data_IF_989144506042
#
_entry.id   IF_989144506042
#
_cell.length_a   1.000
_cell.length_b   1.000
_cell.length_c   1.000
_cell.angle_alpha   90.00
_cell.angle_beta   90.00
_cell.angle_gamma   90.00
#
_symmetry.space_group_name_H-M   'P 1'
#
loop_
_entity.id
_entity.type
_entity.pdbx_description
1 polymer ?
#
# COMPACT_ATOMS: atom_id res chain seq x y z
N UNK A 1 -76.14 5.71 -3.26
CA UNK A 1 -75.30 4.14 -2.41
C UNK A 1 -75.11 3.58 -1.28
N UNK A 2 -75.70 3.05 -1.08
CA UNK A 2 -75.77 2.07 0.41
C UNK A 2 -74.43 2.75 1.19
N UNK A 3 -74.15 2.38 2.73
CA UNK A 3 -75.06 2.52 3.58
C UNK A 3 -74.40 1.86 5.16
N UNK A 4 -74.28 2.65 6.10
CA UNK A 4 -74.57 2.31 7.70
C UNK A 4 -73.29 1.44 8.18
N UNK A 5 -72.19 1.83 9.02
CA UNK A 5 -72.75 2.45 10.39
C UNK A 5 -72.63 1.14 11.23
N UNK A 6 -71.50 1.54 12.54
CA UNK A 6 -71.97 0.67 13.31
C UNK A 6 -70.54 -0.22 14.20
N UNK A 7 -70.60 0.15 15.28
CA UNK A 7 -70.29 -1.32 16.74
C UNK A 7 -68.98 -1.67 16.98
N UNK A 8 -69.07 -1.14 17.95
CA UNK A 8 -67.78 -1.70 19.24
C UNK A 8 -67.96 -3.40 19.35
N UNK A 9 -66.27 -3.68 19.83
CA UNK A 9 -66.23 -4.58 21.22
C UNK A 9 -65.59 -6.27 20.95
N UNK A 10 -64.85 -6.74 21.58
CA UNK A 10 -63.70 -7.59 21.71
C UNK A 10 -63.56 -8.52 21.91
N UNK A 11 -62.38 -9.46 21.81
CA UNK A 11 -62.49 -10.88 22.17
C UNK A 11 -62.22 -12.38 21.47
N UNK A 12 -61.30 -12.63 21.13
CA UNK A 12 -60.96 -14.42 21.53
C UNK A 12 -59.34 -14.68 21.62
N UNK A 13 -58.95 -15.00 22.46
CA UNK A 13 -57.77 -16.08 22.34
C UNK A 13 -57.65 -17.01 21.92
N UNK A 14 -56.88 -17.50 21.07
CA UNK A 14 -55.78 -19.06 20.83
C UNK A 14 -54.79 -19.24 21.61
N UNK A 15 -54.57 -20.25 21.91
CA UNK A 15 -53.69 -20.75 22.51
C UNK A 15 -52.28 -21.63 22.02
N UNK A 16 -51.39 -21.87 21.98
CA UNK A 16 -50.07 -22.66 21.16
C UNK A 16 -49.04 -22.20 20.95
N UNK A 17 -47.53 -22.57 21.17
CA UNK A 17 -47.31 -23.73 21.54
C UNK A 17 -45.77 -23.23 22.21
N UNK A 18 -45.44 -24.03 23.45
CA UNK A 18 -44.02 -23.43 24.14
C UNK A 18 -42.60 -23.78 23.12
N UNK A 19 -42.13 -22.95 23.39
CA UNK A 19 -40.59 -23.54 23.30
C UNK A 19 -39.87 -22.96 24.40
N UNK A 20 -39.24 -23.74 25.08
CA UNK A 20 -38.22 -23.47 26.29
C UNK A 20 -37.15 -22.13 26.11
N UNK A 21 -37.25 -20.92 26.70
CA UNK A 21 -35.98 -20.14 26.47
C UNK A 21 -35.33 -21.00 27.63
N UNK A 22 -33.76 -21.43 26.83
CA UNK A 22 -32.70 -22.01 27.61
C UNK A 22 -31.92 -20.97 28.90
N UNK A 23 -32.45 -20.68 29.91
CA UNK A 23 -31.88 -19.69 30.52
C UNK A 23 -30.30 -20.87 30.96
N UNK A 24 -29.03 -20.16 30.32
CA UNK A 24 -28.11 -20.65 30.55
C UNK A 24 -27.64 -19.81 31.71
N UNK A 25 -27.29 -20.98 32.94
CA UNK A 25 -27.53 -20.75 34.25
C UNK A 25 -26.01 -20.65 34.09
N UNK A 26 -25.28 -19.62 34.31
CA UNK A 26 -23.68 -19.78 34.39
C UNK A 26 -23.40 -20.12 36.03
N UNK A 27 -23.49 -21.87 36.25
CA UNK A 27 -22.64 -22.38 37.10
C UNK A 27 -21.49 -21.88 37.46
N UNK A 28 -21.12 -21.06 38.28
CA UNK A 28 -19.33 -21.08 38.73
C UNK A 28 -19.29 -22.08 39.32
N UNK A 29 -19.02 -22.92 38.18
CA UNK A 29 -17.84 -24.16 38.61
C UNK A 29 -16.37 -23.64 38.65
N UNK A 30 -15.82 -23.42 40.15
CA UNK A 30 -14.53 -23.70 40.57
C UNK A 30 -14.25 -24.98 40.16
N UNK A 31 -13.51 -25.29 39.07
CA UNK A 31 -13.01 -26.35 38.97
C UNK A 31 -11.49 -26.05 38.33
N UNK A 32 -10.23 -26.50 38.42
CA UNK A 32 -9.08 -26.29 38.46
C UNK A 32 -8.49 -25.86 37.23
N UNK A 33 -8.08 -24.86 36.70
CA UNK A 33 -7.74 -24.57 35.46
C UNK A 33 -6.18 -25.47 34.79
N UNK A 34 -7.11 -26.85 34.82
CA UNK A 34 -5.53 -27.49 33.94
C UNK A 34 -5.76 -27.04 32.48
N UNK A 35 -3.98 -26.65 32.14
CA UNK A 35 -4.27 -26.05 30.93
C UNK A 35 -4.39 -27.26 29.85
N UNK A 36 -5.33 -26.44 29.35
CA UNK A 36 -5.98 -27.71 28.00
C UNK A 36 -4.46 -26.60 27.06
N UNK A 37 -3.50 -27.81 26.90
CA UNK A 37 -2.88 -27.70 25.72
C UNK A 37 -3.54 -27.93 24.63
N UNK A 38 -4.12 -27.86 23.07
CA UNK A 38 -4.56 -28.85 22.34
C UNK A 38 -3.74 -29.62 21.71
N UNK A 39 -3.71 -30.91 21.71
CA UNK A 39 -3.26 -31.98 20.99
C UNK A 39 -2.32 -31.50 19.61
N UNK A 40 -1.69 -32.49 19.60
CA UNK A 40 -1.02 -31.87 18.06
C UNK A 40 -1.52 -32.08 16.72
N UNK A 41 -2.45 -33.22 16.90
CA UNK A 41 -3.82 -33.21 15.62
C UNK A 41 -4.47 -31.96 15.67
N UNK A 42 -5.04 -31.40 17.11
CA UNK A 42 -5.55 -30.17 16.68
C UNK A 42 -5.21 -29.04 15.98
N UNK A 43 -4.14 -29.02 16.63
CA UNK A 43 -2.87 -27.97 16.26
C UNK A 43 -2.75 -28.29 14.46
N UNK A 44 -2.47 -29.13 14.34
CA UNK A 44 -2.50 -29.33 12.74
C UNK A 44 -4.00 -28.90 12.06
N UNK A 45 -4.78 -29.43 12.39
CA UNK A 45 -5.97 -29.61 11.60
C UNK A 45 -6.58 -27.70 11.69
N UNK A 46 -6.18 -27.07 13.01
CA UNK A 46 -6.36 -25.29 12.90
C UNK A 46 -4.95 -24.96 11.61
N UNK A 47 -4.03 -25.49 11.44
CA UNK A 47 -3.05 -24.87 10.38
C UNK A 47 -3.07 -25.32 9.11
N UNK A 48 -3.69 -26.40 8.88
CA UNK A 48 -4.68 -26.83 7.44
C UNK A 48 -5.70 -26.22 7.18
N UNK A 49 -6.23 -25.19 8.13
CA UNK A 49 -7.64 -24.78 8.26
C UNK A 49 -7.52 -23.27 7.86
N UNK A 50 -6.23 -22.77 8.59
CA UNK A 50 -6.28 -21.69 8.32
C UNK A 50 -5.12 -21.14 6.99
N UNK A 51 -4.51 -22.45 6.07
CA UNK A 51 -3.89 -22.32 5.10
C UNK A 51 -4.73 -22.13 4.26
N UNK A 52 -6.14 -23.05 4.12
CA UNK A 52 -7.12 -23.14 3.09
C UNK A 52 -7.81 -22.25 2.99
N UNK A 53 -7.80 -21.20 4.32
CA UNK A 53 -8.77 -19.65 4.41
C UNK A 53 -8.01 -18.62 4.08
N UNK A 54 -6.34 -19.12 3.96
CA UNK A 54 -5.37 -17.77 3.61
C UNK A 54 -5.34 -17.97 2.04
N UNK A 55 -5.27 -19.19 1.72
CA UNK A 55 -5.27 -19.44 -0.19
C UNK A 55 -6.42 -18.83 -0.98
N UNK A 56 -7.85 -19.45 -0.47
CA UNK A 56 -9.05 -19.06 -0.81
C UNK A 56 -8.97 -17.69 -1.00
N UNK A 57 -8.47 -16.48 0.42
CA UNK A 57 -8.42 -15.41 0.10
C UNK A 57 -7.52 -14.83 -0.76
N UNK A 58 -6.86 -15.55 -0.74
CA UNK A 58 -5.60 -15.12 -2.14
C UNK A 58 -6.04 -15.35 -3.38
N UNK A 59 -6.68 -16.24 -3.86
CA UNK A 59 -7.72 -16.31 -4.94
C UNK A 59 -8.58 -15.90 -4.75
N UNK A 60 -9.42 -15.47 -3.95
CA UNK A 60 -10.51 -14.52 -4.19
C UNK A 60 -10.69 -13.01 -4.61
N UNK A 61 -8.89 -12.55 -3.88
CA UNK A 61 -8.55 -10.97 -4.49
C UNK A 61 -7.62 -11.52 -5.99
N UNK A 62 -7.28 -12.24 -6.62
CA UNK A 62 -6.17 -12.31 -7.42
C UNK A 62 -7.57 -12.21 -8.64
N UNK A 63 -8.94 -13.00 -8.47
CA UNK A 63 -9.51 -13.03 -9.28
C UNK A 63 -11.13 -12.21 -9.10
N UNK A 64 -10.71 -11.03 -8.26
CA UNK A 64 -11.57 -10.25 -7.88
C UNK A 64 -10.60 -8.83 -8.83
N UNK A 65 -11.24 -8.20 -10.03
CA UNK A 65 -11.15 -7.44 -11.02
C UNK A 65 -10.76 -6.16 -10.57
N UNK A 66 -11.49 -6.03 -9.35
CA UNK A 66 -11.32 -5.02 -8.52
C UNK A 66 -10.52 -4.57 -8.21
N UNK A 67 -9.61 -5.13 -7.19
CA UNK A 67 -8.31 -5.27 -6.08
C UNK A 67 -7.53 -5.47 -7.31
N UNK A 68 -7.65 -5.88 -8.14
CA UNK A 68 -6.76 -6.15 -9.22
C UNK A 68 -5.86 -4.98 -10.34
N UNK A 69 -7.41 -4.23 -11.02
CA UNK A 69 -7.28 -3.13 -10.84
C UNK A 69 -6.54 -2.10 -10.10
N UNK A 70 -7.28 -2.07 -9.35
CA UNK A 70 -6.32 -0.77 -8.19
C UNK A 70 -5.28 -1.02 -7.81
N UNK A 71 -4.13 -2.33 -7.42
CA UNK A 71 -3.39 -2.24 -7.23
C UNK A 71 -2.13 -2.18 -8.63
N UNK A 72 -2.68 -2.66 -9.46
CA UNK A 72 -2.31 -1.91 -10.94
C UNK A 72 -1.78 -0.62 -11.81
N UNK A 73 -3.28 0.14 -10.64
CA UNK A 73 -2.81 1.34 -11.12
C UNK A 73 -1.85 2.31 -10.02
N UNK A 74 -1.78 1.75 -8.89
CA UNK A 74 -1.17 1.83 -8.16
C UNK A 74 0.20 2.01 -8.47
N UNK A 75 0.68 0.68 -8.44
CA UNK A 75 1.95 0.31 -9.35
C UNK A 75 2.39 1.35 -10.19
N UNK A 76 1.12 0.84 -11.57
CA UNK A 76 2.07 2.14 -12.46
C UNK A 76 1.99 3.98 -12.18
N UNK A 77 1.41 4.04 -11.35
CA UNK A 77 1.45 5.66 -10.60
C UNK A 77 2.55 5.48 -9.93
N UNK A 78 3.32 4.71 -9.49
CA UNK A 78 4.65 4.77 -8.69
C UNK A 78 5.79 4.80 -9.61
N UNK A 79 5.72 3.80 -10.65
CA UNK A 79 6.49 3.55 -11.19
C UNK A 79 6.90 4.70 -12.25
N UNK A 80 6.05 5.44 -12.86
CA UNK A 80 6.11 6.48 -13.39
C UNK A 80 6.26 7.71 -12.63
N UNK A 81 5.92 7.91 -11.40
CA UNK A 81 6.62 9.15 -10.44
C UNK A 81 7.85 8.65 -10.48
N UNK A 82 8.47 7.53 -9.97
CA UNK A 82 10.04 7.09 -9.63
C UNK A 82 10.53 7.75 -11.37
N UNK A 83 10.18 7.14 -12.54
CA UNK A 83 10.88 7.85 -13.57
C UNK A 83 10.72 9.25 -13.65
N UNK A 84 9.96 9.78 -13.10
CA UNK A 84 10.10 11.47 -13.10
C UNK A 84 10.63 11.74 -12.21
N UNK A 85 11.04 11.61 -10.87
CA UNK A 85 12.16 11.89 -10.17
C UNK A 85 13.43 11.66 -10.82
N UNK A 86 13.47 10.30 -11.67
CA UNK A 86 15.15 10.62 -11.76
C UNK A 86 15.20 11.43 -13.00
N UNK A 87 14.19 11.65 -13.64
CA UNK A 87 14.11 12.59 -14.90
C UNK A 87 14.70 14.30 -13.95
N UNK A 88 13.94 14.27 -13.40
CA UNK A 88 13.66 15.63 -12.27
C UNK A 88 15.33 16.30 -11.82
N UNK A 89 15.85 15.18 -11.54
CA UNK A 89 17.16 14.90 -10.56
C UNK A 89 18.28 15.19 -11.44
N UNK A 90 18.01 14.68 -12.77
CA UNK A 90 19.55 15.39 -14.02
C UNK A 90 19.01 16.18 -14.88
N UNK A 91 17.52 16.22 -15.49
CA UNK A 91 17.27 17.53 -16.11
C UNK A 91 17.53 18.66 -15.59
N UNK A 92 17.28 19.01 -14.34
CA UNK A 92 17.57 20.30 -13.09
C UNK A 92 18.69 20.62 -13.05
N UNK A 93 19.58 19.89 -13.35
CA UNK A 93 21.40 20.65 -13.18
C UNK A 93 21.96 20.37 -14.42
N UNK A 94 21.19 19.50 -15.64
CA UNK A 94 21.57 19.80 -17.07
C UNK A 94 20.89 21.52 -17.25
N UNK A 95 19.78 21.44 -16.88
CA UNK A 95 19.29 23.16 -17.23
C UNK A 95 20.49 23.63 -16.50
N UNK A 96 20.76 24.00 -15.19
CA UNK A 96 21.69 24.78 -14.74
C UNK A 96 23.04 25.14 -15.54
N UNK A 97 23.98 24.01 -15.98
CA UNK A 97 24.71 24.26 -16.78
C UNK A 97 24.97 24.22 -18.01
N UNK A 98 23.94 23.86 -19.13
CA UNK A 98 23.74 23.83 -20.51
C UNK A 98 23.00 24.52 -21.12
N UNK A 99 22.21 25.43 -20.51
CA UNK A 99 21.25 26.70 -20.70
C UNK A 99 22.13 28.22 -20.59
N UNK A 100 21.63 28.99 -21.49
CA UNK A 100 21.96 30.13 -21.43
C UNK A 100 21.05 30.86 -20.98
N UNK A 101 21.44 32.44 -20.35
CA UNK A 101 20.44 32.99 -19.90
C UNK A 101 18.99 33.36 -20.85
N UNK A 102 19.48 32.95 -22.60
CA UNK A 102 18.05 33.05 -23.45
C UNK A 102 17.63 32.22 -23.59
N UNK A 103 17.52 30.87 -22.98
CA UNK A 103 17.04 29.87 -22.66
C UNK A 103 17.83 28.47 -24.11
N UNK A 104 18.86 29.06 -24.88
CA UNK A 104 19.77 27.78 -25.47
C UNK A 104 20.71 26.92 -25.19
N UNK A 105 21.00 26.11 -25.93
CA UNK A 105 22.05 25.10 -25.40
C UNK A 105 22.91 25.47 -25.70
N UNK A 106 24.63 26.01 -24.02
CA UNK A 106 25.32 26.10 -23.96
C UNK A 106 26.41 25.27 -23.90
N UNK A 107 27.57 24.79 -24.31
CA UNK A 107 28.21 23.48 -23.93
C UNK A 107 28.70 23.68 -22.80
N UNK A 108 28.11 21.82 -22.34
CA UNK A 108 27.85 21.42 -20.77
C UNK A 108 29.42 20.98 -20.37
N UNK A 109 30.15 21.36 -20.38
CA UNK A 109 31.98 20.50 -20.34
C UNK A 109 31.63 21.00 -18.66
N UNK A 110 31.31 22.12 -17.73
CA UNK A 110 30.89 22.06 -16.67
C UNK A 110 30.24 21.11 -16.27
N UNK A 111 28.95 20.42 -16.43
CA UNK A 111 28.23 19.64 -16.55
C UNK A 111 29.03 18.00 -16.24
N UNK A 112 29.57 17.83 -17.53
CA UNK A 112 30.49 16.62 -16.87
C UNK A 112 31.55 16.66 -16.50
N UNK A 113 32.17 17.53 -15.96
CA UNK A 113 33.26 18.16 -15.10
C UNK A 113 32.56 17.92 -13.60
N UNK A 114 31.67 19.01 -13.71
CA UNK A 114 31.41 19.00 -11.96
C UNK A 114 30.20 17.95 -11.32
N UNK A 115 29.32 17.34 -11.95
CA UNK A 115 28.60 16.59 -12.04
C UNK A 115 29.05 15.00 -12.24
N UNK A 116 28.51 14.57 -13.41
CA UNK A 116 28.96 13.36 -14.28
C UNK A 116 30.46 12.67 -13.65
N UNK A 117 31.38 13.29 -13.41
CA UNK A 117 32.67 12.91 -12.74
C UNK A 117 32.72 12.03 -11.45
N UNK A 118 31.67 12.77 -10.82
CA UNK A 118 31.10 12.16 -9.16
C UNK A 118 30.61 10.46 -9.25
N UNK A 119 30.17 10.25 -10.01
CA UNK A 119 29.49 8.64 -10.13
C UNK A 119 29.35 8.13 -11.74
N UNK A 120 29.67 7.11 -11.65
CA UNK A 120 29.02 6.27 -12.79
C UNK A 120 27.53 6.39 -13.26
N UNK A 121 26.59 6.65 -12.29
CA UNK A 121 25.48 6.78 -12.34
C UNK A 121 24.78 8.12 -12.53
N UNK A 122 24.83 8.65 -13.90
CA UNK A 122 24.44 10.56 -13.28
C UNK A 122 23.25 10.65 -12.33
N UNK A 123 22.29 9.76 -12.17
CA UNK A 123 21.15 10.02 -10.95
C UNK A 123 21.88 10.23 -9.80
N UNK A 124 22.76 9.32 -9.40
CA UNK A 124 23.79 9.44 -8.31
C UNK A 124 24.27 10.77 -8.06
N UNK A 125 25.29 10.38 -9.30
CA UNK A 125 26.14 12.12 -9.52
C UNK A 125 25.32 13.10 -9.29
N UNK A 126 24.14 12.95 -9.81
CA UNK A 126 22.91 14.34 -9.75
C UNK A 126 22.89 14.99 -7.97
N UNK A 127 22.77 13.46 -7.45
CA UNK A 127 21.84 13.27 -5.77
C UNK A 127 23.22 13.88 -4.83
N UNK A 128 24.59 13.61 -5.15
CA UNK A 128 25.71 13.93 -4.61
C UNK A 128 25.90 15.78 -4.71
N UNK A 129 25.73 16.01 -5.96
CA UNK A 129 25.14 17.51 -6.36
C UNK A 129 24.31 18.17 -5.11
N UNK A 130 23.47 17.68 -5.57
CA UNK A 130 22.13 18.29 -4.80
C UNK A 130 22.57 18.44 -2.99
N UNK A 131 23.23 17.63 -2.45
CA UNK A 131 23.52 17.05 -1.52
C UNK A 131 24.72 17.86 -1.03
N UNK A 132 25.48 18.75 -1.47
CA UNK A 132 27.01 19.49 -1.56
C UNK A 132 26.28 21.00 -1.42
N UNK A 133 25.20 21.48 -2.34
CA UNK A 133 24.31 22.52 -2.47
C UNK A 133 23.52 22.73 -1.07
N UNK A 134 23.61 21.45 -0.24
CA UNK A 134 22.57 21.77 0.86
C UNK A 134 20.79 21.48 0.10
N UNK A 135 20.90 21.19 -1.33
CA UNK A 135 19.20 21.04 -1.43
C UNK A 135 18.95 19.71 -0.95
N UNK A 136 19.67 18.75 -0.90
CA UNK A 136 18.94 17.44 -0.14
C UNK A 136 19.56 17.07 1.00
N UNK A 137 19.36 16.54 1.86
CA UNK A 137 20.50 15.65 3.19
C UNK A 137 20.25 14.34 3.17
N UNK A 138 20.92 14.01 4.21
CA UNK A 138 21.35 12.33 4.00
C UNK A 138 19.92 11.56 4.09
N UNK A 139 19.29 12.21 4.96
CA UNK A 139 17.62 11.56 4.93
C UNK A 139 17.22 11.10 3.87
N UNK A 140 17.16 12.44 3.08
CA UNK A 140 16.61 12.42 1.41
C UNK A 140 16.87 11.51 0.53
N UNK A 141 18.78 11.02 1.01
CA UNK A 141 19.17 10.29 0.05
C UNK A 141 18.76 8.50 0.67
N UNK A 142 18.61 8.41 1.78
CA UNK A 142 17.99 7.44 2.44
C UNK A 142 16.58 7.10 1.79
N UNK A 143 15.61 7.83 2.04
CA UNK A 143 14.24 8.01 1.27
C UNK A 143 14.15 7.18 -0.04
N UNK A 144 15.29 8.27 -0.97
CA UNK A 144 15.34 7.56 -2.21
C UNK A 144 16.19 6.54 -2.38
N UNK A 145 16.80 5.59 -1.52
CA UNK A 145 17.20 4.19 -1.74
C UNK A 145 16.22 3.16 -1.36
N UNK A 146 15.36 3.55 -0.73
CA UNK A 146 14.13 3.00 -0.29
C UNK A 146 12.80 2.70 -1.08
N UNK A 147 12.46 4.06 -1.71
CA UNK A 147 12.21 4.70 -2.77
C UNK A 147 12.05 3.61 -3.90
N UNK A 148 13.78 3.73 -3.91
CA UNK A 148 14.34 2.62 -5.73
C UNK A 148 14.10 1.08 -5.46
N UNK A 149 13.93 0.86 -3.80
CA UNK A 149 14.13 -0.88 -3.63
C UNK A 149 12.13 -1.20 -3.85
N UNK A 150 11.38 -0.43 -3.28
CA UNK A 150 10.06 -0.78 -3.80
C UNK A 150 9.43 -0.62 -5.00
N UNK A 151 10.23 0.41 -6.09
CA UNK A 151 10.16 -0.15 -7.38
C UNK A 151 10.60 -1.16 -8.05
N UNK A 152 11.74 -1.60 -7.68
CA UNK A 152 12.54 -2.53 -7.89
C UNK A 152 11.52 -3.74 -7.54
N UNK A 153 11.01 -3.91 -6.69
CA UNK A 153 10.01 -4.90 -6.15
C UNK A 153 8.75 -5.29 -6.91
N UNK A 154 8.55 -3.76 -7.17
CA UNK A 154 6.97 -3.84 -8.19
C UNK A 154 7.45 -4.50 -9.38
N UNK A 155 8.73 -3.63 -9.85
CA UNK A 155 9.18 -4.23 -11.44
C UNK A 155 9.54 -5.81 -11.36
N UNK A 156 10.05 -6.74 -10.67
CA UNK A 156 10.45 -7.56 -10.10
C UNK A 156 8.92 -8.89 -10.20
N UNK A 157 8.18 -8.49 -9.45
CA UNK A 157 7.52 -9.00 -8.63
C UNK A 157 6.20 -8.88 -9.09
N UNK A 158 5.96 -7.79 -10.17
CA UNK A 158 4.51 -7.26 -10.59
C UNK A 158 3.37 -8.27 -10.32
N UNK A 159 3.50 -9.10 -11.19
CA UNK A 159 2.30 -10.32 -10.91
C UNK A 159 1.98 -11.34 -9.80
N UNK A 160 3.28 -11.51 -9.06
CA UNK A 160 3.31 -12.06 -7.70
C UNK A 160 2.09 -11.05 -6.79
N UNK A 161 2.67 -9.50 -6.66
CA UNK A 161 2.37 -8.64 -5.86
C UNK A 161 0.81 -8.18 -6.26
N UNK A 162 0.40 -8.36 -7.34
CA UNK A 162 -0.77 -7.79 -7.86
C UNK A 162 -1.75 -9.18 -7.17
N UNK A 163 -1.32 -10.26 -7.38
CA UNK A 163 -2.29 -11.31 -7.62
C UNK A 163 -2.08 -11.82 -6.14
N UNK A 164 -1.45 -12.04 -5.06
CA UNK A 164 -1.35 -13.05 -4.38
C UNK A 164 -0.62 -12.20 -2.24
N UNK A 165 0.27 -11.41 -2.74
CA UNK A 165 1.00 -10.66 -1.69
C UNK A 165 0.58 -9.67 -1.75
N UNK A 166 -0.22 -8.77 -2.62
CA UNK A 166 -0.73 -7.60 -2.07
C UNK A 166 0.60 -6.40 -2.27
N UNK A 167 0.33 -5.01 -2.34
CA UNK A 167 1.16 -4.31 -3.00
C UNK A 167 2.73 -4.34 -1.45
N UNK A 168 3.48 -3.57 -1.76
CA UNK A 168 4.82 -4.07 -0.73
C UNK A 168 4.50 -2.85 0.86
N UNK A 169 4.48 -3.72 1.58
CA UNK A 169 4.61 -2.78 2.96
C UNK A 169 4.03 -1.43 3.47
N UNK A 170 5.13 -1.16 3.19
CA UNK A 170 5.35 0.12 3.30
C UNK A 170 4.99 1.09 1.49
N UNK A 171 4.44 0.62 1.23
CA UNK A 171 3.83 1.13 -0.47
C UNK A 171 3.57 2.24 -0.56
N UNK A 172 2.26 2.81 0.66
CA UNK A 172 1.81 4.32 0.74
C UNK A 172 2.81 5.25 1.40
N UNK A 173 3.66 4.99 2.73
CA UNK A 173 4.98 5.91 3.29
C UNK A 173 5.92 6.05 1.81
N UNK A 174 6.28 4.93 0.88
CA UNK A 174 7.27 5.21 -0.12
C UNK A 174 6.72 6.12 -0.89
N UNK A 175 5.31 6.00 -1.41
CA UNK A 175 4.84 6.73 -2.41
C UNK A 175 4.71 8.22 -1.61
N UNK A 176 4.70 8.53 -0.97
CA UNK A 176 4.81 9.79 -0.03
C UNK A 176 5.71 10.43 0.04
N UNK A 177 6.99 9.85 0.32
CA UNK A 177 8.71 9.95 0.49
C UNK A 177 8.95 10.21 -1.05
N UNK A 178 8.36 9.86 -2.21
CA UNK A 178 8.43 10.25 -3.59
C UNK A 178 8.21 11.15 -4.18
N UNK A 179 7.07 11.56 -3.68
CA UNK A 179 6.41 12.64 -3.84
C UNK A 179 7.16 13.87 -3.29
N UNK A 180 7.28 14.04 -1.98
CA UNK A 180 8.36 14.78 -1.14
C UNK A 180 9.30 15.54 -1.99
N UNK A 181 10.24 13.91 -2.39
CA UNK A 181 12.13 14.46 -2.49
C UNK A 181 11.77 14.80 -4.45
N UNK A 182 10.25 14.49 -5.24
CA UNK A 182 10.60 15.27 -6.29
C UNK A 182 9.75 16.28 -6.06
N UNK A 183 9.26 16.73 -4.86
CA UNK A 183 8.51 18.25 -4.99
C UNK A 183 9.83 19.21 -4.42
N UNK A 184 10.51 18.74 -3.50
CA UNK A 184 11.92 18.99 -3.33
C UNK A 184 12.67 19.61 -4.22
N UNK A 185 12.99 18.58 -5.32
CA UNK A 185 14.15 18.55 -6.33
C UNK A 185 13.14 19.67 -7.26
N UNK A 186 11.80 19.65 -7.39
CA UNK A 186 11.65 20.66 -8.80
C UNK A 186 11.05 21.68 -7.97
N UNK A 187 11.39 22.31 -6.61
CA UNK A 187 11.42 23.84 -6.40
C UNK A 187 13.04 24.31 -6.67
N UNK A 188 14.00 23.33 -6.29
CA UNK A 188 15.02 23.85 -6.61
C UNK A 188 15.69 24.13 -8.05
#
# INVERSE_FOLDING_TARGET
MWGFGGSVRPNKSVKGTRRPVAVLKFGFFQGSAASFKPTEAARRNVRHAAMEMKFEQTMEEFLSPAIMRKRLISASIYIAAFESLKESIVSKIRFYYCLDDSGNSKPCESHKKEVLSRNKSAVYASLDWFKERQAINGDDLAKFEQIKLCRNDLSHELFSLIGSRGLPKHFETRFHELVELLHKIDIW
#
